data_IF_948601580949
#
_entry.id   IF_948601580949
#
_cell.length_a   1.000
_cell.length_b   1.000
_cell.length_c   1.000
_cell.angle_alpha   90.00
_cell.angle_beta   90.00
_cell.angle_gamma   90.00
#
_symmetry.space_group_name_H-M   'P 1'
#
loop_
_entity.id
_entity.type
_entity.pdbx_description
1 polymer ?
#
# COMPACT_ATOMS: atom_id res chain seq x y z
N UNK A 1 0.69 -22.26 -52.00
CA UNK A 1 1.30 -23.25 -50.99
C UNK A 1 1.16 -22.66 -49.56
N UNK A 2 0.78 -23.75 -49.13
CA UNK A 2 0.10 -23.73 -47.90
C UNK A 2 0.98 -23.24 -46.82
N UNK A 3 1.00 -22.35 -45.49
CA UNK A 3 1.75 -22.23 -44.81
C UNK A 3 1.67 -23.25 -43.16
N UNK A 4 3.16 -23.97 -42.97
CA UNK A 4 2.97 -24.82 -41.89
C UNK A 4 2.39 -24.25 -40.75
N UNK A 5 2.21 -25.16 -40.26
CA UNK A 5 1.01 -24.57 -38.37
C UNK A 5 1.91 -23.44 -37.56
N UNK A 6 3.47 -24.00 -38.40
CA UNK A 6 4.75 -22.76 -36.89
C UNK A 6 4.13 -21.77 -37.73
N UNK A 7 4.50 -21.79 -39.10
CA UNK A 7 5.15 -20.10 -39.80
C UNK A 7 3.23 -19.29 -39.56
N UNK A 8 2.23 -19.62 -39.40
CA UNK A 8 1.16 -19.20 -38.75
C UNK A 8 0.98 -19.08 -37.63
N UNK A 9 1.81 -19.59 -36.52
CA UNK A 9 2.16 -19.42 -35.03
C UNK A 9 2.73 -18.09 -35.21
N UNK A 10 4.37 -18.40 -35.74
CA UNK A 10 4.98 -17.18 -35.75
C UNK A 10 3.93 -15.84 -35.93
N UNK A 11 3.60 -16.01 -37.21
CA UNK A 11 2.72 -14.35 -37.84
C UNK A 11 2.12 -13.94 -36.49
N UNK A 12 0.95 -15.12 -36.00
CA UNK A 12 0.02 -14.67 -35.00
C UNK A 12 0.96 -13.80 -33.80
N UNK A 13 2.30 -14.26 -33.30
CA UNK A 13 2.97 -14.04 -32.22
C UNK A 13 3.21 -12.53 -32.57
N UNK A 14 3.82 -12.40 -34.01
CA UNK A 14 4.69 -10.88 -34.31
C UNK A 14 3.58 -10.02 -34.47
N UNK A 15 2.11 -10.13 -34.67
CA UNK A 15 0.70 -9.84 -34.82
C UNK A 15 0.65 -8.94 -33.27
N UNK A 16 0.92 -10.05 -32.79
CA UNK A 16 0.47 -9.76 -31.29
C UNK A 16 1.50 -8.99 -30.46
N UNK A 17 2.81 -9.21 -30.59
CA UNK A 17 4.02 -8.25 -30.12
C UNK A 17 3.79 -7.06 -30.71
N UNK A 18 3.74 -6.64 -31.94
CA UNK A 18 3.26 -5.65 -33.23
C UNK A 18 2.09 -4.57 -32.11
N UNK A 19 0.98 -4.78 -31.52
CA UNK A 19 -0.02 -4.89 -31.18
C UNK A 19 -1.32 -4.73 -31.77
N UNK A 20 -0.89 -5.23 -33.45
CA UNK A 20 -1.87 -5.45 -34.53
C UNK A 20 -3.18 -6.52 -33.57
N UNK A 21 -3.45 -6.84 -32.65
CA UNK A 21 -4.13 -8.68 -32.17
C UNK A 21 -4.03 -7.88 -30.73
N UNK A 22 -5.40 -8.29 -30.33
CA UNK A 22 -5.82 -8.15 -28.78
C UNK A 22 -5.50 -9.14 -28.48
N UNK A 23 -5.16 -9.46 -27.01
CA UNK A 23 -4.78 -10.73 -26.90
C UNK A 23 -5.82 -11.72 -26.55
N UNK A 24 -6.90 -11.83 -26.86
CA UNK A 24 -7.87 -12.33 -27.06
C UNK A 24 -8.02 -13.20 -28.04
N UNK A 25 -8.24 -12.38 -29.16
CA UNK A 25 -7.63 -12.71 -30.74
C UNK A 25 -6.79 -13.69 -30.71
N UNK A 26 -5.63 -13.13 -30.30
CA UNK A 26 -4.76 -13.89 -29.84
C UNK A 26 -4.53 -15.49 -29.98
N UNK A 27 -5.06 -15.30 -28.68
CA UNK A 27 -5.56 -16.68 -28.01
C UNK A 27 -6.69 -17.72 -28.83
N UNK A 28 -7.64 -16.74 -29.34
CA UNK A 28 -8.56 -17.43 -29.83
C UNK A 28 -7.76 -18.17 -31.64
N UNK A 29 -7.25 -17.30 -31.84
CA UNK A 29 -6.38 -17.41 -33.54
C UNK A 29 -5.69 -18.72 -33.13
N UNK A 30 -4.66 -19.08 -32.27
CA UNK A 30 -3.77 -19.84 -31.65
C UNK A 30 -4.04 -20.84 -31.46
N UNK A 31 -5.84 -21.06 -30.78
CA UNK A 31 -6.31 -22.27 -30.08
C UNK A 31 -6.98 -23.21 -31.86
N UNK A 32 -7.36 -22.07 -32.50
CA UNK A 32 -8.02 -22.24 -33.73
C UNK A 32 -6.75 -22.99 -34.51
N UNK A 33 -5.37 -22.53 -34.79
CA UNK A 33 -4.51 -23.28 -35.58
C UNK A 33 -4.04 -24.46 -34.69
N UNK A 34 -4.29 -24.55 -33.50
CA UNK A 34 -3.84 -25.74 -33.07
C UNK A 34 -4.88 -26.93 -33.01
N UNK A 35 -6.40 -27.03 -33.34
CA UNK A 35 -7.10 -27.50 -33.53
C UNK A 35 -7.33 -28.38 -34.92
N UNK A 36 -6.66 -27.33 -35.53
CA UNK A 36 -6.99 -27.85 -37.07
C UNK A 36 -5.69 -28.54 -37.61
N UNK A 37 -4.70 -29.04 -36.65
CA UNK A 37 -3.41 -29.55 -36.43
C UNK A 37 -3.45 -30.75 -36.23
N UNK A 38 -4.98 -30.99 -35.39
CA UNK A 38 -4.71 -32.79 -34.79
C UNK A 38 -4.15 -32.73 -33.38
N UNK A 39 -3.47 -31.58 -32.76
CA UNK A 39 -3.33 -31.88 -31.40
C UNK A 39 -3.51 -31.80 -30.69
N UNK A 40 -4.48 -32.90 -30.13
CA UNK A 40 -5.03 -33.17 -28.92
C UNK A 40 -4.32 -33.05 -27.62
N UNK A 41 -3.47 -32.30 -26.98
CA UNK A 41 -3.35 -31.88 -26.21
C UNK A 41 -3.79 -31.89 -24.79
N UNK A 42 -4.87 -32.13 -23.33
CA UNK A 42 -5.37 -32.10 -22.86
C UNK A 42 -4.95 -31.21 -21.61
N UNK A 43 -3.73 -31.07 -21.61
CA UNK A 43 -2.96 -29.60 -20.73
C UNK A 43 -2.63 -28.81 -21.61
N UNK A 44 -2.72 -28.65 -22.62
CA UNK A 44 -2.86 -27.18 -23.33
C UNK A 44 -3.92 -26.46 -23.44
N UNK A 45 -5.23 -27.42 -22.91
CA UNK A 45 -6.61 -26.47 -22.81
C UNK A 45 -6.54 -25.28 -21.54
N UNK A 46 -5.75 -26.28 -20.43
CA UNK A 46 -5.72 -25.53 -19.01
C UNK A 46 -4.77 -24.18 -19.39
N UNK A 47 -3.84 -24.21 -19.95
CA UNK A 47 -3.14 -23.41 -20.04
C UNK A 47 -3.13 -22.53 -20.76
N UNK A 48 -3.87 -22.21 -21.67
CA UNK A 48 -4.34 -21.29 -22.69
C UNK A 48 -5.64 -20.42 -22.46
N UNK A 49 -6.33 -21.13 -21.01
CA UNK A 49 -7.57 -20.35 -20.28
C UNK A 49 -7.52 -19.38 -19.93
N UNK A 50 -7.36 -17.67 -20.46
CA UNK A 50 -7.04 -16.59 -19.55
C UNK A 50 -7.80 -16.41 -18.03
N UNK A 51 -7.57 -16.75 -16.96
CA UNK A 51 -8.24 -16.22 -15.75
C UNK A 51 -8.97 -15.51 -16.12
N UNK A 52 -10.67 -15.72 -15.65
CA UNK A 52 -11.70 -15.18 -15.68
C UNK A 52 -11.55 -14.41 -14.52
N UNK A 53 -11.04 -14.11 -13.42
CA UNK A 53 -11.12 -13.45 -12.48
C UNK A 53 -9.59 -13.24 -11.48
N UNK A 54 -9.17 -12.37 -11.26
CA UNK A 54 -8.11 -12.00 -10.35
C UNK A 54 -8.58 -11.56 -8.50
N UNK A 55 -8.12 -12.21 -7.83
CA UNK A 55 -8.07 -11.91 -6.43
C UNK A 55 -7.25 -10.48 -5.91
N UNK A 56 -7.92 -9.66 -5.32
CA UNK A 56 -7.25 -9.12 -5.00
C UNK A 56 -7.79 -8.43 -3.67
N UNK A 57 -6.76 -8.83 -2.69
CA UNK A 57 -6.74 -8.71 -0.90
C UNK A 57 -6.11 -6.83 -0.28
N UNK A 58 -6.61 -6.59 0.43
CA UNK A 58 -5.67 -5.02 0.99
C UNK A 58 -6.71 -4.63 2.23
N UNK A 59 -6.48 -3.42 2.25
CA UNK A 59 -7.46 -3.29 3.67
C UNK A 59 -8.47 -2.70 4.12
N UNK A 60 -9.06 -2.39 3.16
CA UNK A 60 -10.67 -2.52 3.01
C UNK A 60 -10.88 -0.62 3.33
N UNK A 61 -12.10 -0.56 3.74
CA UNK A 61 -12.77 0.65 3.99
C UNK A 61 -13.00 1.20 2.72
N UNK A 62 -12.33 2.80 3.06
CA UNK A 62 -12.81 4.22 2.06
C UNK A 62 -11.50 3.85 1.04
N UNK A 63 -10.18 3.38 1.40
CA UNK A 63 -9.36 3.20 0.39
C UNK A 63 -9.57 2.33 -0.52
N UNK A 64 -10.38 1.16 -0.18
CA UNK A 64 -10.67 -0.05 -1.21
C UNK A 64 -12.11 0.22 -1.82
N UNK A 65 -13.16 1.04 -1.58
CA UNK A 65 -13.98 1.34 -1.85
C UNK A 65 -13.56 2.49 -3.30
N UNK A 66 -12.65 3.02 -3.12
CA UNK A 66 -12.11 4.05 -4.01
C UNK A 66 -11.33 3.25 -5.19
N UNK A 67 -10.69 2.25 -4.54
CA UNK A 67 -9.86 1.45 -6.19
C UNK A 67 -10.69 0.70 -6.63
N UNK A 68 -11.77 0.38 -5.75
CA UNK A 68 -12.40 -0.48 -6.53
C UNK A 68 -13.29 0.26 -7.43
N UNK A 69 -14.25 1.24 -7.02
CA UNK A 69 -14.85 2.29 -8.24
C UNK A 69 -14.16 3.08 -9.47
N UNK A 70 -12.62 3.32 -8.90
CA UNK A 70 -11.99 4.26 -9.90
C UNK A 70 -10.97 3.55 -10.34
N UNK A 71 -10.81 1.91 -10.46
CA UNK A 71 -9.90 1.05 -10.94
C UNK A 71 -10.42 -0.19 -11.23
N UNK A 72 -11.21 -1.42 -10.00
CA UNK A 72 -11.53 -2.61 -10.58
C UNK A 72 -12.82 -2.78 -11.49
N UNK A 73 -13.99 -1.90 -11.16
CA UNK A 73 -14.90 -1.74 -11.88
C UNK A 73 -14.67 -1.38 -13.31
N UNK A 74 -13.73 -0.60 -13.67
CA UNK A 74 -13.66 -0.11 -14.76
C UNK A 74 -12.62 -0.86 -15.98
N UNK A 75 -11.80 -1.75 -15.08
CA UNK A 75 -10.78 -2.60 -15.52
C UNK A 75 -11.93 -3.90 -15.96
N UNK A 76 -12.39 -4.65 -15.11
CA UNK A 76 -13.53 -5.53 -15.11
C UNK A 76 -14.09 -5.64 -16.62
N UNK A 77 -14.99 -3.64 -16.82
CA UNK A 77 -15.73 -3.56 -18.08
C UNK A 77 -15.16 -3.26 -19.23
N UNK A 78 -13.86 -3.41 -18.89
CA UNK A 78 -12.95 -2.89 -19.91
C UNK A 78 -12.30 -4.29 -20.81
N UNK A 79 -11.80 -5.12 -19.37
CA UNK A 79 -11.53 -6.57 -20.25
C UNK A 79 -12.13 -7.77 -20.27
N UNK A 80 -13.75 -7.98 -18.91
CA UNK A 80 -14.30 -8.98 -18.80
C UNK A 80 -13.35 -9.75 -17.34
N UNK A 81 -12.42 -9.31 -17.41
CA UNK A 81 -11.81 -10.28 -16.14
C UNK A 81 -12.62 -9.73 -14.11
N UNK A 82 -12.88 -10.21 -13.90
CA UNK A 82 -13.35 -10.18 -12.30
C UNK A 82 -12.17 -9.58 -11.46
N UNK A 83 -12.47 -8.72 -10.67
CA UNK A 83 -11.55 -8.69 -9.50
C UNK A 83 -12.18 -8.79 -8.33
N UNK A 84 -11.90 -9.99 -7.95
CA UNK A 84 -12.19 -10.60 -6.44
C UNK A 84 -11.58 -9.99 -5.54
N UNK A 85 -12.19 -9.63 -4.14
CA UNK A 85 -12.15 -8.72 -3.45
C UNK A 85 -11.80 -9.35 -1.93
N UNK A 86 -10.94 -9.73 -1.17
CA UNK A 86 -10.72 -9.51 0.07
C UNK A 86 -10.27 -8.28 0.56
N UNK A 87 -10.53 -8.36 2.51
CA UNK A 87 -9.61 -7.47 2.94
C UNK A 87 -8.85 -8.41 4.13
N UNK A 88 -8.20 -7.40 5.01
CA UNK A 88 -7.26 -7.57 6.33
C UNK A 88 -7.21 -6.53 6.74
N UNK A 89 -7.01 -6.47 8.33
CA UNK A 89 -6.95 -5.62 8.89
C UNK A 89 -5.45 -5.25 9.67
N UNK A 90 -4.93 -6.87 9.31
CA UNK A 90 -3.13 -6.67 10.03
C UNK A 90 -2.48 -7.62 9.11
N UNK A 91 -1.35 -6.80 8.75
CA UNK A 91 -0.78 -7.71 7.36
C UNK A 91 0.09 -8.97 7.69
N UNK A 92 0.62 -9.06 8.83
CA UNK A 92 1.13 -10.49 9.80
C UNK A 92 -0.11 -11.30 9.64
N UNK A 93 -1.20 -11.01 9.73
CA UNK A 93 -2.35 -12.11 9.96
C UNK A 93 -2.55 -12.74 8.46
N UNK A 94 -3.02 -11.75 7.43
CA UNK A 94 -2.52 -12.17 5.95
C UNK A 94 -1.46 -12.81 5.59
N UNK A 95 -0.35 -12.38 5.72
CA UNK A 95 0.82 -13.84 5.75
C UNK A 95 0.72 -14.60 6.26
N UNK A 96 0.38 -14.82 7.33
CA UNK A 96 0.11 -15.98 8.20
C UNK A 96 -0.74 -16.63 7.26
N UNK A 97 -1.64 -16.46 6.81
CA UNK A 97 -2.99 -16.77 6.30
C UNK A 97 -2.29 -17.56 4.95
N UNK A 98 -1.63 -16.37 3.81
CA UNK A 98 -0.94 -17.17 2.55
C UNK A 98 -0.48 -18.46 2.89
N UNK A 99 1.03 -18.22 4.01
CA UNK A 99 1.74 -19.61 4.41
C UNK A 99 1.45 -20.55 4.48
N UNK A 100 0.13 -21.15 4.85
CA UNK A 100 -0.54 -21.88 5.37
C UNK A 100 -1.88 -22.25 3.70
N UNK A 101 -1.58 -21.52 2.99
CA UNK A 101 -3.03 -21.48 1.95
C UNK A 101 -2.80 -22.76 0.61
N UNK A 102 -2.68 -22.63 -0.18
CA UNK A 102 -2.47 -23.37 -1.41
C UNK A 102 -1.63 -22.23 -2.46
N UNK A 103 -1.37 -22.02 -3.10
CA UNK A 103 -0.52 -21.28 -4.24
C UNK A 103 -1.80 -20.66 -5.16
N UNK A 104 -2.20 -19.95 -5.40
CA UNK A 104 -2.82 -19.10 -6.17
C UNK A 104 -4.14 -18.96 -5.23
N UNK A 105 -4.68 -19.73 -4.38
CA UNK A 105 -5.67 -19.00 -3.22
C UNK A 105 -5.53 -17.03 -2.94
N UNK A 106 -4.90 -16.46 -3.13
CA UNK A 106 -4.08 -15.29 -2.61
C UNK A 106 -3.60 -15.01 -3.96
N UNK A 107 -3.30 -13.58 -4.38
CA UNK A 107 -2.87 -13.46 -5.97
C UNK A 107 -2.19 -12.16 -6.03
N UNK A 108 -3.21 -10.94 -5.74
CA UNK A 108 -2.35 -9.54 -5.72
C UNK A 108 -2.47 -9.32 -4.57
N UNK A 109 -1.92 -8.89 -2.99
CA UNK A 109 -1.95 -8.17 -1.90
C UNK A 109 -1.72 -6.46 -2.17
N UNK A 110 -2.34 -5.78 -1.47
CA UNK A 110 -1.95 -4.42 -1.15
C UNK A 110 -1.06 -4.83 0.21
N UNK A 111 0.05 -4.09 -0.12
CA UNK A 111 1.36 -4.16 1.12
C UNK A 111 2.08 -2.97 1.54
N UNK A 112 2.42 -2.92 2.77
CA UNK A 112 2.53 -1.74 3.55
C UNK A 112 4.22 -1.87 3.56
N UNK A 113 4.88 -1.44 1.88
CA UNK A 113 6.13 -1.02 1.74
C UNK A 113 7.03 -2.04 1.70
N UNK A 114 8.49 -1.56 2.00
CA UNK A 114 9.93 -3.14 1.86
C UNK A 114 9.60 -3.62 3.06
N UNK A 115 9.43 -2.88 4.20
CA UNK A 115 9.63 -3.70 5.44
C UNK A 115 8.40 -5.01 5.36
N UNK A 116 7.00 -4.96 5.27
CA UNK A 116 6.16 -6.06 4.70
C UNK A 116 6.62 -6.95 3.64
N UNK A 117 7.31 -6.25 2.36
CA UNK A 117 7.98 -6.99 1.10
C UNK A 117 9.33 -7.95 1.70
N UNK A 118 10.09 -7.26 2.64
CA UNK A 118 11.82 -8.48 3.62
C UNK A 118 10.39 -9.85 3.89
N UNK A 119 9.49 -9.72 4.69
CA UNK A 119 8.47 -11.15 5.29
C UNK A 119 8.09 -11.57 4.25
N UNK A 120 7.33 -11.15 3.13
CA UNK A 120 6.97 -12.23 2.32
C UNK A 120 8.15 -12.47 1.08
N UNK A 121 9.20 -12.03 0.73
CA UNK A 121 10.37 -12.54 0.84
C UNK A 121 10.83 -13.78 1.39
N UNK A 122 11.17 -13.39 2.72
CA UNK A 122 11.70 -14.18 3.56
C UNK A 122 10.31 -15.59 3.59
N UNK A 123 9.00 -15.64 3.49
CA UNK A 123 8.34 -16.56 3.69
C UNK A 123 8.59 -17.45 2.10
N UNK A 124 8.90 -17.32 1.16
CA UNK A 124 8.95 -17.47 -0.47
C UNK A 124 7.83 -17.45 -0.93
N UNK A 125 6.69 -16.53 -0.55
CA UNK A 125 5.47 -17.04 -1.17
C UNK A 125 5.06 -16.01 -2.73
N UNK A 126 6.06 -15.09 -2.68
CA UNK A 126 5.82 -13.54 -4.14
C UNK A 126 6.45 -14.40 -5.44
N UNK A 127 5.88 -14.00 -6.27
CA UNK A 127 6.03 -14.11 -7.84
C UNK A 127 6.93 -12.94 -8.55
N UNK A 128 8.00 -13.06 -8.80
CA UNK A 128 8.58 -12.52 -10.13
C UNK A 128 7.71 -11.50 -11.01
N UNK A 129 7.88 -10.11 -11.18
CA UNK A 129 7.22 -9.88 -12.02
C UNK A 129 7.48 -9.41 -13.25
N UNK A 130 7.12 -9.48 -14.56
CA UNK A 130 7.80 -9.11 -16.10
C UNK A 130 7.24 -7.94 -16.37
N UNK A 131 8.36 -7.19 -15.61
CA UNK A 131 8.36 -5.16 -15.90
C UNK A 131 7.46 -5.27 -17.27
N UNK A 132 7.90 -5.87 -18.63
CA UNK A 132 7.56 -5.69 -19.99
C UNK A 132 5.99 -5.42 -19.64
N UNK A 133 5.53 -6.33 -19.35
CA UNK A 133 3.95 -6.30 -18.93
C UNK A 133 3.17 -5.50 -18.14
N UNK A 134 3.77 -4.51 -17.65
CA UNK A 134 3.57 -2.98 -16.81
C UNK A 134 4.12 -1.64 -17.60
N UNK A 135 4.19 -1.60 -18.66
CA UNK A 135 4.69 -0.51 -19.39
C UNK A 135 4.31 1.13 -18.19
N UNK A 136 3.14 1.19 -17.99
CA UNK A 136 2.81 2.13 -16.57
C UNK A 136 3.84 2.39 -15.62
N UNK A 137 5.02 1.23 -15.29
CA UNK A 137 5.75 1.35 -14.63
C UNK A 137 6.85 2.61 -14.56
N UNK A 138 6.94 2.70 -15.98
CA UNK A 138 7.98 3.87 -16.40
C UNK A 138 7.36 5.62 -15.63
N UNK A 139 6.18 5.22 -15.53
CA UNK A 139 5.47 6.83 -14.68
C UNK A 139 5.86 6.89 -13.43
N UNK A 140 6.35 5.61 -12.37
CA UNK A 140 6.30 5.29 -10.99
C UNK A 140 7.86 6.20 -10.52
N UNK A 141 7.42 6.66 -9.52
CA UNK A 141 8.62 7.46 -8.81
C UNK A 141 9.74 6.42 -8.85
N UNK A 142 11.18 6.39 -9.37
CA UNK A 142 11.99 6.01 -8.88
C UNK A 142 12.57 5.16 -7.31
N UNK A 143 12.75 6.66 -6.65
CA UNK A 143 12.93 6.37 -5.39
C UNK A 143 12.28 5.46 -4.62
N UNK A 144 10.79 5.40 -4.72
CA UNK A 144 9.88 4.55 -4.82
C UNK A 144 10.58 2.92 -4.58
N UNK A 145 11.17 2.54 -6.14
CA UNK A 145 11.16 1.45 -6.45
C UNK A 145 12.22 0.88 -6.07
N UNK A 146 13.62 1.92 -6.14
CA UNK A 146 14.96 1.49 -5.59
C UNK A 146 15.27 0.76 -4.37
N UNK A 147 14.58 0.60 -3.32
CA UNK A 147 14.42 0.02 -2.51
C UNK A 147 13.85 -1.46 -2.28
N UNK A 148 13.48 -1.81 -3.40
CA UNK A 148 12.82 -3.13 -3.62
C UNK A 148 13.49 -4.01 -4.55
N UNK A 149 14.47 -3.00 -5.01
CA UNK A 149 15.64 -3.41 -6.24
C UNK A 149 16.79 -3.81 -5.81
N UNK A 150 16.64 -3.53 -4.10
CA UNK A 150 18.07 -3.54 -3.39
C UNK A 150 17.88 -4.91 -2.87
N UNK A 151 16.85 -5.13 -2.42
CA UNK A 151 16.48 -6.55 -2.19
C UNK A 151 16.38 -7.73 -3.15
N UNK A 152 15.89 -7.60 -3.98
CA UNK A 152 15.74 -8.19 -5.18
C UNK A 152 16.31 -8.07 -6.79
N UNK A 153 16.92 -8.56 -7.63
CA UNK A 153 17.45 -8.32 -8.48
C UNK A 153 16.05 -7.89 -9.78
N UNK A 154 14.81 -8.75 -9.40
CA UNK A 154 13.36 -8.49 -9.97
C UNK A 154 12.57 -8.42 -9.12
N UNK A 155 11.98 -7.20 -9.54
CA UNK A 155 10.58 -6.64 -8.87
C UNK A 155 9.73 -8.11 -8.46
N UNK A 156 8.94 -8.31 -7.38
CA UNK A 156 7.53 -8.78 -7.20
C UNK A 156 6.32 -7.91 -6.51
N UNK A 157 6.71 -7.00 -6.48
CA UNK A 157 5.62 -5.32 -5.92
C UNK A 157 6.06 -4.21 -6.91
N UNK A 158 5.17 -3.46 -6.74
CA UNK A 158 5.30 -2.26 -7.58
C UNK A 158 4.63 -1.13 -6.36
N UNK A 159 5.49 -0.46 -6.26
CA UNK A 159 4.61 0.82 -5.73
C UNK A 159 3.54 1.66 -5.88
N UNK A 160 2.48 1.97 -4.58
CA UNK A 160 1.52 2.35 -5.71
C UNK A 160 1.15 3.54 -4.98
N UNK A 161 0.92 4.05 -3.68
CA UNK A 161 0.51 5.20 -3.08
C UNK A 161 1.71 5.32 -2.01
N UNK A 162 1.30 6.55 -1.40
CA UNK A 162 2.04 6.91 0.07
C UNK A 162 1.43 7.67 0.77
N UNK A 163 1.97 8.13 2.13
CA UNK A 163 1.59 9.18 3.17
C UNK A 163 2.29 9.07 4.15
N UNK A 164 1.82 10.08 4.97
CA UNK A 164 2.04 10.01 6.14
C UNK A 164 1.44 9.68 7.54
N UNK A 165 1.76 9.12 8.75
CA UNK A 165 1.16 9.31 9.50
C UNK A 165 1.44 10.44 10.82
N UNK A 166 0.68 11.57 10.82
CA UNK A 166 0.68 12.31 11.38
C UNK A 166 0.32 13.08 12.75
N UNK A 167 0.12 13.97 12.92
CA UNK A 167 -0.56 14.16 14.53
C UNK A 167 -1.89 14.76 13.95
N UNK A 168 -3.07 14.11 14.41
CA UNK A 168 -4.51 15.00 14.43
C UNK A 168 -4.93 15.16 15.26
N UNK A 169 -5.82 16.31 15.62
CA UNK A 169 -6.87 17.23 16.40
C UNK A 169 -7.57 17.79 16.15
N UNK A 170 -8.92 17.91 16.87
CA UNK A 170 -9.79 18.14 17.03
C UNK A 170 -9.33 19.85 17.66
N UNK A 171 -9.78 20.87 16.62
CA UNK A 171 -9.63 22.31 16.52
C UNK A 171 -10.33 23.39 16.95
N UNK A 172 -11.64 22.63 17.87
CA UNK A 172 -12.42 23.04 18.90
C UNK A 172 -11.51 23.25 20.37
N UNK A 173 -10.75 21.91 20.85
CA UNK A 173 -10.18 21.89 21.65
C UNK A 173 -9.03 22.55 21.75
N UNK A 174 -8.26 22.16 20.74
CA UNK A 174 -6.25 22.56 20.33
C UNK A 174 -6.39 23.35 18.81
N UNK A 175 -6.17 24.48 19.67
CA UNK A 175 -5.67 25.63 18.53
C UNK A 175 -4.67 25.30 17.27
N UNK A 176 -5.07 25.80 16.09
CA UNK A 176 -3.52 25.79 14.79
C UNK A 176 -2.38 26.18 15.05
N UNK A 177 -2.25 26.72 16.37
CA UNK A 177 -1.02 27.44 16.87
C UNK A 177 -0.23 26.81 18.17
N UNK A 178 -1.49 26.11 19.13
CA UNK A 178 -0.86 25.19 19.88
C UNK A 178 -0.18 23.53 19.34
N UNK A 179 -1.01 22.95 18.05
CA UNK A 179 -0.56 22.68 17.60
C UNK A 179 0.87 22.40 17.07
N UNK A 180 0.93 23.43 16.27
CA UNK A 180 1.73 23.89 15.24
C UNK A 180 3.46 23.99 16.40
N UNK A 181 3.02 24.52 17.58
CA UNK A 181 4.12 24.71 18.62
C UNK A 181 4.56 23.39 19.69
N UNK A 182 3.26 22.61 19.88
CA UNK A 182 3.66 21.68 20.16
C UNK A 182 4.34 20.53 19.56
N UNK A 183 3.73 19.89 18.38
CA UNK A 183 3.85 18.98 17.40
C UNK A 183 3.77 17.27 18.15
N UNK A 184 4.33 16.80 17.75
CA UNK A 184 4.71 15.54 18.39
C UNK A 184 4.46 15.36 19.97
N UNK A 185 4.45 16.56 20.94
CA UNK A 185 4.52 16.30 22.20
C UNK A 185 3.14 16.64 22.75
N UNK A 186 2.46 17.17 21.63
CA UNK A 186 0.45 16.64 21.54
C UNK A 186 0.48 15.40 22.24
N UNK A 187 1.44 14.45 21.51
CA UNK A 187 0.57 13.17 22.16
C UNK A 187 0.78 12.53 23.57
N UNK A 188 1.89 13.44 24.10
CA UNK A 188 2.35 13.15 25.52
C UNK A 188 2.03 14.29 26.25
N UNK A 189 1.16 15.30 26.06
CA UNK A 189 0.74 16.36 26.79
C UNK A 189 -0.29 16.01 27.87
N UNK A 190 0.18 15.92 29.20
CA UNK A 190 -0.62 15.90 29.93
C UNK A 190 -2.33 16.67 30.41
N UNK A 191 -2.61 17.54 29.87
CA UNK A 191 -3.45 18.53 29.48
C UNK A 191 -4.46 17.60 29.06
N UNK A 192 -4.60 16.48 28.25
CA UNK A 192 -5.26 16.21 27.27
C UNK A 192 -4.91 14.50 27.75
N UNK A 193 -5.20 14.26 29.15
CA UNK A 193 -4.75 13.10 29.73
C UNK A 193 -6.62 12.50 29.59
N UNK A 194 -6.59 10.95 29.29
CA UNK A 194 -8.11 10.12 28.57
C UNK A 194 -8.67 10.81 27.65
N UNK A 195 -8.26 11.69 26.69
CA UNK A 195 -8.76 11.93 25.57
C UNK A 195 -7.14 11.75 24.60
N UNK A 196 -6.35 11.26 24.56
CA UNK A 196 -5.27 10.81 23.28
C UNK A 196 -5.76 9.99 23.28
N UNK A 197 -5.33 9.73 21.71
CA UNK A 197 -5.64 8.19 20.85
C UNK A 197 -4.24 8.14 20.56
N UNK A 198 -4.28 6.61 19.87
CA UNK A 198 -3.31 6.02 19.07
C UNK A 198 -3.12 5.11 18.25
N UNK A 199 -2.73 4.80 17.01
CA UNK A 199 -2.68 3.82 17.02
C UNK A 199 -1.60 2.22 17.19
N UNK A 200 -2.69 1.29 17.30
CA UNK A 200 -2.41 0.10 18.15
C UNK A 200 -1.20 -0.91 17.54
N UNK A 201 0.04 0.11 16.75
CA UNK A 201 0.80 -0.78 16.45
C UNK A 201 2.27 -0.46 17.15
N UNK A 202 3.52 -1.49 17.25
CA UNK A 202 4.76 -0.82 17.71
C UNK A 202 5.32 0.34 17.03
N UNK A 203 5.19 -0.16 16.01
CA UNK A 203 6.37 1.01 14.83
C UNK A 203 6.08 2.17 15.41
N UNK A 204 4.92 2.56 14.74
CA UNK A 204 4.19 4.10 15.37
C UNK A 204 4.59 4.34 16.63
N UNK A 205 3.99 3.95 17.62
CA UNK A 205 4.46 3.78 18.74
C UNK A 205 5.78 4.34 19.61
N UNK A 206 6.99 3.08 19.16
CA UNK A 206 7.97 3.73 19.05
C UNK A 206 8.64 4.88 18.40
N UNK A 207 8.52 5.19 17.34
CA UNK A 207 8.62 6.25 16.48
C UNK A 207 8.71 7.21 16.94
N UNK A 208 7.02 7.89 17.45
CA UNK A 208 6.96 8.83 18.30
C UNK A 208 7.73 9.30 19.62
N UNK A 209 7.32 7.90 20.16
CA UNK A 209 8.23 8.22 21.46
C UNK A 209 9.85 8.46 20.91
N UNK A 210 10.43 8.49 20.07
CA UNK A 210 11.98 8.23 20.10
C UNK A 210 11.78 9.66 19.33
N UNK A 211 10.71 10.29 18.60
CA UNK A 211 11.24 12.02 18.27
C UNK A 211 10.47 12.67 19.48
N UNK A 212 10.08 12.32 20.13
CA UNK A 212 9.64 12.80 21.67
C UNK A 212 10.97 12.88 22.63
N UNK A 213 11.87 12.10 22.28
CA UNK A 213 13.16 11.60 23.06
C UNK A 213 14.39 12.69 22.36
N UNK A 214 13.68 13.00 21.47
CA UNK A 214 14.93 13.93 20.57
C UNK A 214 15.72 13.28 19.71
N UNK A 215 15.58 11.75 20.01
CA UNK A 215 16.46 10.64 19.13
C UNK A 215 16.06 10.08 17.46
N UNK A 216 17.09 10.10 16.99
CA UNK A 216 16.32 9.44 15.25
C UNK A 216 15.57 8.05 15.57
N UNK A 217 14.61 7.60 14.64
CA UNK A 217 13.95 6.65 14.94
C UNK A 217 14.73 5.63 14.29
N UNK A 218 15.62 5.77 13.42
CA UNK A 218 15.85 5.10 12.59
C UNK A 218 17.72 4.65 13.11
N UNK A 219 17.89 5.34 14.24
CA UNK A 219 19.37 5.35 14.68
C UNK A 219 19.26 5.59 16.49
N UNK A 220 18.09 4.98 17.12
CA UNK A 220 17.66 4.77 18.46
C UNK A 220 18.59 4.64 19.37
N UNK A 221 19.49 5.75 20.36
CA UNK A 221 20.76 5.21 21.12
C UNK A 221 20.23 4.68 22.73
N UNK A 222 18.85 5.73 23.14
CA UNK A 222 18.64 5.11 24.46
C UNK A 222 17.19 4.24 24.27
N UNK A 223 16.90 3.15 24.09
CA UNK A 223 15.58 2.69 23.81
C UNK A 223 14.99 2.39 25.45
N UNK A 224 15.57 2.74 26.70
CA UNK A 224 14.71 2.91 27.61
C UNK A 224 14.09 4.09 27.47
N UNK A 225 14.97 5.46 27.33
CA UNK A 225 13.96 6.79 27.68
C UNK A 225 12.97 6.58 26.43
N UNK A 226 12.86 5.72 25.29
CA UNK A 226 11.80 5.56 24.03
C UNK A 226 10.62 4.88 24.98
N UNK A 227 10.90 3.84 25.57
CA UNK A 227 10.20 2.70 26.60
C UNK A 227 9.47 3.64 27.88
N UNK A 228 9.74 4.10 27.98
CA UNK A 228 9.56 5.06 29.32
C UNK A 228 8.42 6.26 28.61
N UNK A 229 8.74 6.76 27.40
CA UNK A 229 8.06 7.74 27.07
C UNK A 229 6.49 6.91 26.01
N UNK A 230 6.75 5.44 25.76
CA UNK A 230 5.80 4.83 25.06
C UNK A 230 4.84 4.26 26.34
N UNK A 231 5.70 4.57 27.35
CA UNK A 231 4.51 3.70 28.87
C UNK A 231 3.43 5.17 28.94
N UNK A 232 4.42 6.82 29.32
CA UNK A 232 3.80 7.35 29.31
C UNK A 232 2.27 8.01 28.11
N UNK A 233 2.58 8.37 27.10
CA UNK A 233 2.19 7.68 26.08
C UNK A 233 0.20 6.74 26.29
N UNK A 234 0.77 5.70 26.94
CA UNK A 234 0.07 4.69 27.31
C UNK A 234 -0.85 5.18 28.06
N UNK A 235 -0.48 5.59 29.09
CA UNK A 235 -1.09 6.32 30.54
C UNK A 235 -2.31 7.46 30.48
N UNK A 236 -1.46 7.94 29.09
CA UNK A 236 -3.09 9.17 28.95
C UNK A 236 -3.90 8.95 27.78
N UNK A 237 -3.67 7.87 27.21
CA UNK A 237 -4.53 6.96 26.06
C UNK A 237 -5.64 6.72 26.55
N UNK A 238 -6.85 7.23 26.04
CA UNK A 238 -8.18 6.53 26.07
C UNK A 238 -8.32 5.31 25.27
N UNK A 239 -7.85 5.21 24.22
CA UNK A 239 -7.89 4.21 23.47
C UNK A 239 -6.42 4.17 22.26
N UNK A 240 -6.17 2.75 21.82
CA UNK A 240 -5.56 2.70 21.08
C UNK A 240 -6.61 1.92 19.88
N UNK A 241 -6.53 3.06 18.54
CA UNK A 241 -7.59 2.28 17.22
C UNK A 241 -6.50 1.26 16.88
N UNK A 242 -6.97 0.52 15.58
CA UNK A 242 -6.73 -0.94 14.85
C UNK A 242 -7.28 -0.49 13.95
N UNK A 243 -8.27 0.53 13.27
CA UNK A 243 -8.48 0.30 11.73
C UNK A 243 -8.60 2.21 11.71
N UNK A 244 -8.57 2.51 10.73
CA UNK A 244 -8.99 3.63 9.95
C UNK A 244 -10.73 3.65 10.17
N UNK A 245 -11.33 2.99 10.17
CA UNK A 245 -13.14 3.44 10.63
C UNK A 245 -13.13 3.95 11.79
N UNK A 246 -12.20 2.75 12.47
CA UNK A 246 -12.55 2.88 13.92
C UNK A 246 -11.66 4.70 14.72
N UNK A 247 -10.77 5.09 14.17
CA UNK A 247 -10.13 6.17 14.48
C UNK A 247 -11.06 7.42 13.19
N UNK A 248 -11.73 6.75 12.60
CA UNK A 248 -12.78 8.63 11.96
C UNK A 248 -13.68 8.20 13.16
N UNK A 249 -14.06 7.15 13.60
CA UNK A 249 -15.39 7.26 14.35
C UNK A 249 -15.17 8.33 15.70
N UNK A 250 -13.67 7.59 16.23
CA UNK A 250 -13.25 7.87 17.66
C UNK A 250 -13.00 9.74 17.50
N UNK A 251 -12.46 10.58 16.80
CA UNK A 251 -12.23 11.42 16.17
C UNK A 251 -13.92 12.36 15.88
N UNK A 252 -14.40 12.06 14.92
CA UNK A 252 -15.56 12.47 14.59
C UNK A 252 -16.69 12.70 15.67
N UNK A 253 -16.80 11.73 16.63
CA UNK A 253 -17.23 11.98 17.74
C UNK A 253 -16.66 12.50 18.85
N UNK A 254 -15.70 12.89 19.09
CA UNK A 254 -14.72 13.68 20.00
C UNK A 254 -14.49 12.66 21.25
N UNK A 255 -14.50 11.83 21.03
CA UNK A 255 -14.05 10.41 22.14
C UNK A 255 -12.38 10.84 22.23
N UNK A 256 -11.59 10.89 21.67
CA UNK A 256 -10.46 11.53 21.37
C UNK A 256 -9.99 12.53 20.76
N UNK A 257 -9.21 13.46 21.52
CA UNK A 257 -9.18 15.18 21.01
C UNK A 257 -7.49 15.34 20.07
N UNK A 258 -6.74 14.35 20.09
CA UNK A 258 -5.45 14.09 19.67
C UNK A 258 -4.80 12.79 19.86
N UNK A 259 -4.70 12.59 18.02
CA UNK A 259 -3.87 11.02 17.67
C UNK A 259 -2.75 11.26 16.89
N UNK A 260 -1.63 10.37 16.72
CA UNK A 260 -1.78 10.14 15.11
C UNK A 260 -2.58 9.56 14.18
N UNK A 261 -2.34 9.70 13.33
CA UNK A 261 -3.68 9.57 12.09
C UNK A 261 -2.54 9.32 11.06
N UNK A 262 -3.08 8.61 10.18
CA UNK A 262 -3.48 8.22 8.70
C UNK A 262 -3.62 9.82 7.66
N UNK A 263 -2.95 10.54 6.97
CA UNK A 263 -2.96 11.56 6.60
C UNK A 263 -4.46 11.46 5.80
N UNK A 264 -4.84 10.44 4.88
CA UNK A 264 -5.74 10.62 3.81
C UNK A 264 -7.00 10.09 4.99
N UNK A 265 -6.97 9.31 6.14
CA UNK A 265 -8.43 9.13 6.54
C UNK A 265 -8.60 10.80 7.58
N UNK A 266 -7.83 11.85 7.54
CA UNK A 266 -7.58 12.74 8.22
C UNK A 266 -8.35 14.00 7.21
N UNK A 267 -8.00 13.85 6.11
CA UNK A 267 -8.78 14.71 4.90
C UNK A 267 -10.14 14.08 4.18
N UNK A 268 -10.31 12.75 4.67
CA UNK A 268 -11.65 12.30 4.53
C UNK A 268 -12.76 12.95 5.67
N UNK A 269 -12.02 13.07 7.20
CA UNK A 269 -13.08 13.47 8.32
C UNK A 269 -12.95 15.56 7.84
N UNK A 270 -12.01 15.59 7.40
CA UNK A 270 -12.02 17.52 6.76
C UNK A 270 -13.40 17.22 5.65
N UNK A 271 -13.22 16.71 4.90
CA UNK A 271 -13.99 16.79 3.67
C UNK A 271 -15.74 16.32 3.91
N UNK A 272 -15.87 15.76 4.91
CA UNK A 272 -17.19 15.51 5.28
C UNK A 272 -17.10 17.03 6.83
N UNK A 273 -16.48 17.78 6.63
CA UNK A 273 -17.04 19.32 7.35
C UNK A 273 -16.60 18.58 8.89
N UNK A 274 -15.83 17.99 9.50
CA UNK A 274 -15.34 17.53 11.07
C UNK A 274 -14.32 18.60 11.40
N UNK A 275 -14.13 18.94 12.53
CA UNK A 275 -13.01 19.71 13.09
C UNK A 275 -12.12 19.26 13.44
N UNK A 276 -11.18 18.98 12.55
CA UNK A 276 -9.84 18.43 12.84
C UNK A 276 -9.55 18.70 11.84
N UNK A 277 -8.00 19.18 12.58
CA UNK A 277 -6.62 19.33 11.83
C UNK A 277 -5.69 18.61 11.57
N UNK A 278 -4.88 18.28 10.93
CA UNK A 278 -3.49 18.00 10.72
C UNK A 278 -2.64 18.15 10.71
N UNK A 279 -0.99 17.74 10.87
CA UNK A 279 -0.07 18.25 10.98
C UNK A 279 0.81 17.21 11.01
N UNK A 280 2.31 17.85 10.21
CA UNK A 280 3.20 16.37 9.79
C UNK A 280 4.25 17.19 10.20
N UNK A 281 4.76 17.14 11.72
CA UNK A 281 5.67 17.21 12.89
C UNK A 281 7.45 16.87 11.79
N UNK A 282 8.23 17.32 11.85
CA UNK A 282 9.36 16.74 11.43
C UNK A 282 9.70 15.69 11.47
N UNK A 283 10.01 14.86 10.88
CA UNK A 283 10.57 13.58 10.77
C UNK A 283 9.15 12.59 11.18
N UNK A 284 7.80 12.80 11.08
CA UNK A 284 6.58 12.03 10.92
C UNK A 284 7.14 11.31 10.34
N UNK A 285 6.45 9.95 10.87
CA UNK A 285 6.30 8.49 9.88
C UNK A 285 5.82 8.31 8.29
N UNK A 286 7.12 8.44 7.28
CA UNK A 286 6.11 8.21 5.85
C UNK A 286 6.26 6.79 5.57
N UNK A 287 4.91 6.32 4.72
CA UNK A 287 4.87 5.02 4.76
C UNK A 287 4.67 5.17 2.98
N UNK A 288 4.81 3.84 2.43
CA UNK A 288 4.27 3.38 1.19
C UNK A 288 3.42 2.11 0.98
N UNK A 289 2.35 2.25 0.37
CA UNK A 289 2.13 1.10 -0.30
C UNK A 289 2.32 0.12 -1.47
N UNK A 290 2.25 -0.74 -1.72
CA UNK A 290 2.84 -1.38 -2.90
C UNK A 290 1.64 -2.47 -3.18
N UNK A 291 1.95 -2.93 -4.33
CA UNK A 291 0.79 -4.33 -5.06
C UNK A 291 2.09 -5.34 -5.19
N UNK A 292 1.99 -6.70 -4.93
CA UNK A 292 2.52 -7.83 -4.73
C UNK A 292 1.96 -9.08 -4.83
N UNK A 293 2.50 -9.36 -6.40
CA UNK A 293 2.00 -10.37 -6.78
C UNK A 293 2.60 -12.18 -5.79
N UNK A 294 1.78 -12.86 -5.49
CA UNK A 294 1.86 -14.67 -5.09
C UNK A 294 1.90 -15.42 -6.04
N UNK A 295 3.04 -16.64 -5.20
CA UNK A 295 2.73 -17.87 -6.07
C UNK A 295 1.85 -18.45 -6.73
N UNK A 296 1.53 -19.21 -7.50
CA UNK A 296 0.65 -19.36 -8.51
C UNK A 296 -0.71 -18.54 -9.32
N UNK A 297 -0.27 -17.06 -9.19
CA UNK A 297 -1.40 -16.54 -9.67
C UNK A 297 -1.41 -16.25 -11.23
N UNK A 298 -2.13 -16.19 -11.78
CA UNK A 298 -2.59 -15.99 -13.48
C UNK A 298 -1.73 -14.61 -13.76
N UNK A 299 -0.05 -14.49 -13.81
CA UNK A 299 0.90 -13.64 -13.70
C UNK A 299 0.19 -12.79 -14.76
N UNK A 300 0.44 -13.27 -16.18
CA UNK A 300 -0.16 -11.93 -16.56
C UNK A 300 -1.30 -11.27 -16.56
N UNK A 301 -2.66 -11.86 -15.90
CA UNK A 301 -4.02 -11.03 -15.69
C UNK A 301 -3.42 -9.98 -14.45
N UNK A 302 -2.58 -10.41 -13.48
CA UNK A 302 -2.38 -9.87 -12.32
C UNK A 302 -1.65 -8.88 -12.97
N UNK A 303 -0.84 -8.82 -13.92
CA UNK A 303 0.10 -8.00 -14.26
C UNK A 303 -0.72 -6.87 -14.99
N UNK A 304 -1.63 -7.37 -15.57
CA UNK A 304 -2.22 -6.41 -16.61
C UNK A 304 -3.46 -5.54 -15.47
N UNK A 305 -3.67 -5.91 -14.70
CA UNK A 305 -4.26 -5.37 -13.45
C UNK A 305 -3.71 -4.11 -12.90
N UNK A 306 -2.50 -4.43 -12.32
CA UNK A 306 -1.19 -3.31 -12.09
C UNK A 306 -0.88 -2.34 -13.15
N UNK A 307 -0.87 -3.22 -14.33
CA UNK A 307 -0.52 -1.52 -15.08
C UNK A 307 -1.69 -1.11 -14.86
N UNK A 308 -3.15 -1.57 -14.85
CA UNK A 308 -4.61 -0.62 -15.24
C UNK A 308 -4.43 0.19 -13.85
N UNK A 309 -4.16 -0.55 -12.99
CA UNK A 309 -3.92 0.46 -11.60
C UNK A 309 -3.01 1.87 -11.80
N UNK A 310 -1.59 1.41 -12.34
CA UNK A 310 -0.57 2.62 -12.54
C UNK A 310 -1.07 3.17 -14.11
N UNK A 311 -2.13 2.75 -14.57
CA UNK A 311 -2.27 4.53 -15.55
C UNK A 311 -2.48 5.70 -15.39
N UNK A 312 -1.89 6.64 -15.92
CA UNK A 312 -2.16 7.46 -15.20
C UNK A 312 -3.70 8.37 -14.70
N UNK A 313 -4.45 8.26 -15.72
CA UNK A 313 -5.74 8.81 -15.55
C UNK A 313 -6.58 7.61 -14.54
N UNK A 314 -6.38 6.42 -13.92
CA UNK A 314 -6.75 5.39 -13.54
C UNK A 314 -6.14 5.96 -11.97
N UNK A 315 -4.80 5.83 -11.84
CA UNK A 315 -4.32 5.99 -10.52
C UNK A 315 -4.58 7.98 -9.67
N UNK A 316 -4.74 8.72 -10.77
CA UNK A 316 -5.34 10.27 -10.18
C UNK A 316 -6.65 9.82 -9.72
N UNK A 317 -7.60 9.45 -10.38
CA UNK A 317 -9.04 9.08 -9.98
C UNK A 317 -8.87 8.32 -8.33
N UNK A 318 -8.07 7.06 -8.34
CA UNK A 318 -8.29 5.86 -6.99
C UNK A 318 -7.40 7.30 -5.97
N UNK A 319 -6.21 7.49 -6.30
CA UNK A 319 -5.53 9.19 -5.34
C UNK A 319 -6.62 10.27 -4.65
N UNK A 320 -7.21 10.44 -5.56
CA UNK A 320 -8.65 11.83 -5.40
C UNK A 320 -9.47 11.08 -4.51
N UNK A 321 -9.97 10.06 -4.70
CA UNK A 321 -10.99 9.00 -3.83
C UNK A 321 -10.64 8.74 -3.04
N UNK A 322 -8.98 7.84 -2.28
CA UNK A 322 -8.65 7.54 -1.43
C UNK A 322 -7.90 8.64 -0.39
N UNK A 323 -7.63 9.98 -1.01
CA UNK A 323 -7.13 10.98 -0.24
C UNK A 323 -5.14 10.90 0.18
N UNK A 324 -4.95 9.98 -0.89
CA UNK A 324 -3.31 9.63 -0.81
C UNK A 324 -2.69 10.04 -1.75
N UNK A 325 -1.24 10.80 -1.93
CA UNK A 325 -0.50 10.88 -3.50
C UNK A 325 -0.12 9.61 -3.71
N UNK A 326 -0.64 9.19 -5.04
CA UNK A 326 -0.41 8.06 -6.08
C UNK A 326 1.17 7.99 -6.11
N UNK A 327 1.77 6.72 -6.27
CA UNK A 327 3.55 6.56 -6.79
C UNK A 327 3.97 6.91 -7.97
N UNK A 328 2.82 7.77 -9.02
CA UNK A 328 3.21 8.43 -9.99
C UNK A 328 4.28 9.64 -9.91
N UNK A 329 5.39 9.56 -10.82
CA UNK A 329 6.34 10.93 -10.38
C UNK A 329 5.54 12.11 -11.33
N UNK A 330 5.97 13.25 -10.47
CA UNK A 330 5.06 14.62 -10.89
C UNK A 330 5.83 15.05 -12.17
N UNK A 331 7.07 14.90 -12.03
CA UNK A 331 7.88 15.63 -12.94
C UNK A 331 7.40 14.63 -14.52
N UNK A 332 6.96 13.58 -14.57
CA UNK A 332 6.22 12.93 -16.04
C UNK A 332 5.34 13.29 -16.23
N UNK A 333 4.16 13.16 -15.26
CA UNK A 333 2.54 12.59 -14.95
C UNK A 333 2.17 14.10 -13.88
N UNK A 334 1.27 14.99 -14.84
CA UNK A 334 0.54 16.08 -14.40
C UNK A 334 -0.69 15.77 -13.53
N UNK A 335 -0.61 16.27 -12.35
CA UNK A 335 -1.22 15.95 -11.56
C UNK A 335 -2.36 16.47 -10.63
N UNK A 336 -3.32 16.25 -10.30
CA UNK A 336 -4.37 17.93 -10.44
C UNK A 336 -4.10 18.32 -8.71
N UNK A 337 -4.61 19.71 -8.92
CA UNK A 337 -4.73 21.10 -7.46
C UNK A 337 -4.93 19.76 -6.52
N UNK A 338 -6.10 18.99 -6.12
CA UNK A 338 -6.46 17.96 -5.43
C UNK A 338 -5.11 17.13 -4.59
N UNK A 339 -4.49 16.37 -5.73
CA UNK A 339 -3.65 15.61 -5.57
C UNK A 339 -2.20 16.45 -4.77
N UNK A 340 -2.03 17.53 -5.03
CA UNK A 340 -1.00 18.91 -4.80
C UNK A 340 -1.26 19.24 -3.40
N UNK A 341 -2.10 19.44 -3.38
CA UNK A 341 -2.67 19.45 -1.99
C UNK A 341 -2.81 18.34 -0.62
N UNK A 342 -2.79 17.05 -0.93
CA UNK A 342 -2.57 16.37 -0.02
C UNK A 342 -1.23 16.28 0.86
N UNK A 343 -1.92 16.32 1.92
CA UNK A 343 -0.39 15.66 2.91
C UNK A 343 0.54 14.62 2.50
N UNK A 344 1.49 14.65 3.02
CA UNK A 344 3.03 13.90 2.16
C UNK A 344 3.21 14.15 0.93
N UNK A 345 2.17 14.98 -0.26
CA UNK A 345 2.69 15.42 -1.54
C UNK A 345 4.26 15.99 -1.64
N UNK A 346 4.76 15.00 -2.36
CA UNK A 346 6.15 15.61 -2.80
C UNK A 346 6.15 16.35 -4.39
N UNK A 347 6.42 17.29 -4.69
CA UNK A 347 6.07 17.89 -6.00
C UNK A 347 7.60 17.75 -6.52
N UNK A 348 8.51 17.50 -5.87
CA UNK A 348 10.29 17.25 -6.25
C UNK A 348 10.08 16.22 -7.08
N UNK A 349 9.10 14.63 -6.51
CA UNK A 349 9.08 13.29 -6.58
C UNK A 349 10.90 12.92 -5.86
N UNK A 350 11.51 13.47 -5.44
CA UNK A 350 12.51 13.13 -4.92
C UNK A 350 12.39 12.29 -3.65
N UNK A 351 11.12 12.38 -2.78
CA UNK A 351 10.75 11.87 -1.23
C UNK A 351 11.62 12.13 -0.33
N UNK A 352 13.01 13.12 -0.55
CA UNK A 352 13.50 13.55 0.70
C UNK A 352 13.36 14.17 1.95
N UNK A 353 12.05 15.07 1.39
CA UNK A 353 11.46 15.48 2.73
C UNK A 353 10.38 14.61 3.73
N UNK A 354 10.26 13.44 3.10
CA UNK A 354 9.57 12.34 3.86
C UNK A 354 10.92 11.40 4.36
N UNK A 355 10.18 10.48 5.70
CA UNK A 355 11.24 10.13 6.49
C UNK A 355 10.24 8.67 6.77
N UNK A 356 11.28 7.81 6.11
CA UNK A 356 10.99 6.53 6.25
C UNK A 356 11.08 5.40 6.96
N UNK A 357 10.73 4.84 7.13
CA UNK A 357 12.07 3.58 7.97
C UNK A 357 12.65 2.44 7.28
N UNK A 358 14.21 2.80 8.19
CA UNK A 358 15.19 1.65 7.61
C UNK A 358 14.79 0.33 7.76
N UNK A 359 14.17 -0.26 6.52
CA UNK A 359 14.01 -1.59 6.76
C UNK A 359 14.67 -2.90 7.28
N UNK A 360 16.37 -2.38 7.42
CA UNK A 360 17.15 -3.62 7.83
C UNK A 360 17.02 -2.88 9.76
N UNK A 361 17.42 -1.71 9.91
CA UNK A 361 17.22 -1.24 11.05
C UNK A 361 15.88 -1.93 12.13
N UNK A 362 15.01 -1.41 11.50
CA UNK A 362 13.77 -2.13 12.10
C UNK A 362 13.31 -3.21 12.06
N UNK A 363 13.81 -4.33 11.15
CA UNK A 363 13.51 -5.77 11.24
C UNK A 363 14.69 -6.77 11.84
N UNK A 364 15.77 -6.16 12.14
CA UNK A 364 16.72 -6.37 13.35
C UNK A 364 16.21 -5.99 14.85
N UNK A 365 15.12 -5.00 15.03
CA UNK A 365 14.69 -4.76 16.26
C UNK A 365 12.99 -5.12 16.08
N UNK A 366 12.72 -5.55 15.61
CA UNK A 366 10.64 -6.21 15.27
C UNK A 366 10.71 -6.94 16.52
N UNK A 367 10.83 -8.07 16.24
CA UNK A 367 10.49 -9.30 17.39
C UNK A 367 10.81 -8.52 19.17
N UNK A 368 11.90 -8.22 19.17
CA UNK A 368 11.98 -7.92 20.76
C UNK A 368 11.12 -6.07 21.10
N UNK A 369 11.26 -5.50 20.29
CA UNK A 369 10.43 -4.30 20.43
C UNK A 369 8.82 -4.61 20.18
N UNK A 370 8.18 -5.42 19.62
CA UNK A 370 7.24 -5.87 19.84
C UNK A 370 6.54 -6.52 20.81
N UNK A 371 7.41 -7.59 21.65
CA UNK A 371 7.17 -8.08 22.55
C UNK A 371 7.02 -7.27 23.56
N UNK A 372 7.86 -6.09 23.74
CA UNK A 372 8.18 -5.31 24.57
C UNK A 372 6.95 -4.22 24.32
N UNK A 373 6.39 -3.93 23.57
CA UNK A 373 5.29 -3.34 23.42
C UNK A 373 3.73 -3.68 23.76
N UNK A 374 3.72 -5.13 23.27
CA UNK A 374 2.42 -6.03 24.00
C UNK A 374 2.49 -6.18 25.43
N UNK A 375 3.89 -6.22 26.48
CA UNK A 375 3.64 -6.39 27.67
C UNK A 375 3.10 -4.10 28.29
N UNK A 376 3.90 -3.75 27.33
CA UNK A 376 3.21 -2.31 27.70
C UNK A 376 1.64 -1.74 27.70
N UNK A 377 1.28 -2.10 26.55
CA UNK A 377 -0.06 -2.16 26.36
C UNK A 377 -1.54 -2.83 26.79
N UNK A 378 -0.85 -4.04 27.54
CA UNK A 378 -1.30 -5.20 28.10
C UNK A 378 -1.34 -4.39 29.91
N UNK A 379 -0.47 -3.47 30.47
CA UNK A 379 -0.25 -2.89 31.35
C UNK A 379 0.62 -3.67 32.21
N UNK A 380 1.91 -4.05 31.84
CA UNK A 380 2.51 -4.74 32.29
C UNK A 380 3.74 -3.97 31.85
#
# INVERSE_FOLDING_TARGET
MKLTTTRRLERLHERYANGDLSRRTFLTLTAAAATTAGLSMPWMGRALAAATEVRFDGWGGTVQDAIDKYAFQPYTAKTGIKVVQGTFGDEDEIITKIKTSKPGDYQVVHSSGVNYYIKYINAGVNSEINEANIPNLANVLQPMIEPFRKLTPKLSAVPYDYGTTGIAYNTTVISPEEAKEKGVGLLFDKKYAGKVGGYADMTTRVWYAALQTGQDPNAIKDMDAVWAKVRENRDLAKKFWSSGAELMDLLSKGEIVVTDAWSGRIAALQDQGHPIGYLDPKGSYAWMEDMLILKGSPMAECEELINFMLDPATSIAVAEGQSYPPSLDPTKVKLTEKIEKLPAFDPTGSMKALTFADPIYWADNEDAWTKQWNRIAKGA
#
